data_IF_921948089745
#
_entry.id   IF_921948089745
#
_cell.length_a   1.000
_cell.length_b   1.000
_cell.length_c   1.000
_cell.angle_alpha   90.00
_cell.angle_beta   90.00
_cell.angle_gamma   90.00
#
_symmetry.space_group_name_H-M   'P 1'
#
loop_
_entity.id
_entity.type
_entity.pdbx_description
1 polymer ?
#
# COMPACT_ATOMS: atom_id res chain seq x y z
N UNK A 1 5.65 -1.36 28.25
CA UNK A 1 5.45 -2.46 27.55
C UNK A 1 5.29 -2.32 26.45
N UNK A 2 6.48 -2.34 25.05
CA UNK A 2 6.34 -2.16 24.10
C UNK A 2 5.39 -3.31 23.38
N UNK A 3 4.63 -2.56 23.25
CA UNK A 3 3.96 -3.39 21.44
C UNK A 3 4.78 -3.62 20.49
N UNK A 4 5.08 -5.06 20.11
CA UNK A 4 5.51 -5.30 18.70
C UNK A 4 4.35 -4.69 17.38
N UNK A 5 4.76 -3.68 16.99
CA UNK A 5 3.59 -2.97 15.96
C UNK A 5 3.51 -4.69 14.95
N UNK A 6 2.33 -4.91 14.34
CA UNK A 6 1.63 -6.43 13.76
C UNK A 6 1.61 -5.18 12.73
N UNK A 7 2.73 -4.88 11.46
CA UNK A 7 2.62 -4.09 10.34
C UNK A 7 3.16 -5.55 9.26
N UNK A 8 1.82 -6.00 8.19
CA UNK A 8 2.08 -6.15 7.16
C UNK A 8 0.94 -5.31 5.88
N UNK A 9 2.01 -4.43 6.05
CA UNK A 9 1.14 -3.13 4.71
C UNK A 9 2.55 -2.77 4.58
N UNK A 10 3.52 -3.13 3.94
CA UNK A 10 4.83 -2.51 3.91
C UNK A 10 4.58 -1.07 2.83
N UNK A 11 4.00 -0.74 2.21
CA UNK A 11 3.79 0.53 1.30
C UNK A 11 2.43 0.91 1.38
N UNK A 12 1.18 0.91 2.03
CA UNK A 12 -0.10 1.39 1.79
C UNK A 12 -0.29 2.35 2.27
N UNK A 13 -0.03 3.56 1.44
CA UNK A 13 -0.35 5.05 1.58
C UNK A 13 -2.18 4.91 0.93
N UNK A 14 -2.49 5.63 2.31
CA UNK A 14 -3.97 6.40 2.21
C UNK A 14 -3.93 7.47 1.59
N UNK A 15 -4.26 7.73 0.22
CA UNK A 15 -4.02 8.94 -0.26
C UNK A 15 -5.71 9.31 -0.22
N UNK A 16 -6.17 10.61 0.72
CA UNK A 16 -7.07 10.66 0.30
C UNK A 16 -7.81 12.03 -0.68
N UNK A 17 -7.92 11.45 -1.65
CA UNK A 17 -8.42 12.15 -3.19
C UNK A 17 -9.80 12.57 -2.78
N UNK A 18 -10.06 13.90 -2.47
CA UNK A 18 -11.54 14.16 -2.86
C UNK A 18 -11.98 14.98 -4.23
N UNK A 19 -12.57 14.00 -4.52
CA UNK A 19 -13.42 14.22 -6.14
C UNK A 19 -14.20 15.26 -5.86
N UNK A 20 -13.91 16.70 -7.00
CA UNK A 20 -14.97 17.73 -7.66
C UNK A 20 -15.57 17.08 -8.96
N UNK A 21 -16.43 16.90 -8.81
CA UNK A 21 -17.58 15.88 -10.15
C UNK A 21 -17.62 17.25 -11.20
N UNK A 22 -17.61 16.73 -12.70
CA UNK A 22 -18.75 17.14 -13.53
C UNK A 22 -18.04 16.83 -14.97
N UNK A 23 -17.80 16.21 -16.04
CA UNK A 23 -19.06 15.42 -16.68
C UNK A 23 -19.47 15.92 -17.77
N UNK A 24 -19.45 14.46 -18.87
CA UNK A 24 -20.64 15.03 -19.91
C UNK A 24 -20.79 13.22 -20.58
N UNK A 25 -21.43 13.25 -21.87
CA UNK A 25 -22.03 12.06 -21.88
C UNK A 25 -21.41 11.44 -23.48
N UNK A 26 -20.90 9.65 -23.42
CA UNK A 26 -21.16 8.72 -24.69
C UNK A 26 -21.00 8.87 -25.95
N UNK A 27 -20.90 7.86 -26.36
CA UNK A 27 -21.73 6.03 -26.52
C UNK A 27 -20.37 4.84 -27.12
N UNK A 28 -20.60 4.04 -26.74
CA UNK A 28 -20.82 2.73 -26.88
C UNK A 28 -20.22 2.34 -28.69
N UNK A 29 -19.73 0.95 -28.47
CA UNK A 29 -20.01 -0.31 -29.31
C UNK A 29 -19.13 -1.46 -28.93
N UNK A 30 -20.12 -2.31 -29.03
CA UNK A 30 -19.78 -4.11 -28.11
C UNK A 30 -18.76 -4.77 -29.28
N UNK A 31 -18.03 -5.48 -29.76
CA UNK A 31 -17.80 -7.03 -30.27
C UNK A 31 -16.89 -7.96 -29.54
N UNK A 32 -17.79 -9.42 -29.03
CA UNK A 32 -17.32 -10.05 -28.78
C UNK A 32 -16.08 -10.64 -29.40
N UNK A 33 -15.36 -12.13 -28.99
CA UNK A 33 -14.27 -12.68 -29.31
C UNK A 33 -13.92 -13.33 -30.33
N UNK A 34 -12.91 -13.75 -30.82
CA UNK A 34 -12.11 -15.07 -31.71
C UNK A 34 -11.20 -15.15 -30.82
N UNK A 35 -11.31 -16.57 -30.71
CA UNK A 35 -10.18 -17.74 -30.54
C UNK A 35 -8.91 -17.86 -30.96
N UNK A 36 -7.97 -18.46 -30.99
CA UNK A 36 -6.90 -19.45 -31.36
C UNK A 36 -5.33 -18.92 -31.96
N UNK A 37 -4.08 -18.47 -31.25
CA UNK A 37 -3.26 -19.87 -31.75
C UNK A 37 -2.19 -20.07 -30.99
N UNK A 38 -1.71 -21.31 -30.61
CA UNK A 38 -0.72 -21.43 -29.91
C UNK A 38 0.60 -20.76 -30.00
N UNK A 39 1.53 -20.10 -29.38
CA UNK A 39 3.07 -19.58 -29.47
C UNK A 39 3.82 -20.32 -28.26
N UNK A 40 4.67 -21.32 -28.85
CA UNK A 40 5.74 -21.44 -28.01
C UNK A 40 6.73 -19.90 -28.74
N UNK A 41 6.61 -19.14 -27.49
CA UNK A 41 7.42 -17.84 -27.87
C UNK A 41 6.62 -16.56 -26.69
N UNK A 42 5.46 -17.24 -25.90
CA UNK A 42 5.12 -16.48 -24.74
C UNK A 42 5.16 -15.42 -23.48
N UNK A 43 6.39 -16.07 -23.30
CA UNK A 43 7.10 -15.51 -21.97
C UNK A 43 7.18 -13.87 -21.70
N UNK A 44 7.60 -13.32 -23.50
CA UNK A 44 8.07 -11.96 -23.18
C UNK A 44 6.72 -11.35 -22.87
N UNK A 45 5.32 -11.57 -23.23
CA UNK A 45 4.02 -11.18 -23.24
C UNK A 45 3.48 -11.11 -21.76
N UNK A 46 3.84 -11.47 -20.84
CA UNK A 46 3.58 -11.59 -19.34
C UNK A 46 4.81 -10.96 -18.18
N UNK A 47 5.88 -10.53 -19.02
CA UNK A 47 6.57 -8.89 -18.19
C UNK A 47 6.35 -8.27 -18.44
N UNK A 48 6.43 -7.09 -17.48
CA UNK A 48 5.67 -6.06 -17.44
C UNK A 48 6.60 -4.82 -17.04
N UNK A 49 7.79 -5.41 -16.42
CA UNK A 49 9.03 -4.55 -15.66
C UNK A 49 10.32 -5.69 -15.57
N UNK A 50 10.97 -5.01 -15.49
CA UNK A 50 12.65 -6.03 -15.17
C UNK A 50 13.49 -4.83 -14.10
N UNK A 51 13.32 -5.38 -13.33
CA UNK A 51 14.66 -4.48 -12.22
C UNK A 51 16.04 -5.58 -11.75
N UNK A 52 16.88 -4.43 -11.88
CA UNK A 52 18.12 -5.56 -12.01
C UNK A 52 18.45 -7.12 -12.45
N UNK A 53 17.02 -7.58 -13.61
CA UNK A 53 17.32 -8.95 -13.97
C UNK A 53 16.05 -9.55 -13.29
N UNK A 54 15.29 -8.96 -12.69
CA UNK A 54 14.29 -10.00 -12.04
C UNK A 54 13.19 -9.05 -12.77
N UNK A 55 12.46 -10.13 -12.75
CA UNK A 55 11.07 -9.90 -13.89
C UNK A 55 9.82 -9.81 -13.45
N UNK A 56 9.32 -8.55 -13.83
CA UNK A 56 8.09 -8.59 -12.65
C UNK A 56 6.70 -8.65 -14.36
N UNK A 57 6.16 -9.67 -13.21
CA UNK A 57 5.11 -10.47 -13.97
C UNK A 57 3.55 -9.58 -14.37
N UNK A 58 2.95 -9.93 -15.07
CA UNK A 58 1.89 -9.15 -15.54
C UNK A 58 0.40 -9.47 -14.57
N UNK A 59 0.83 -10.49 -13.96
CA UNK A 59 -0.21 -11.43 -12.70
C UNK A 59 -0.07 -10.59 -11.37
N UNK A 60 1.61 -10.21 -11.65
CA UNK A 60 1.71 -9.53 -10.16
C UNK A 60 1.28 -7.88 -10.13
N UNK A 61 1.35 -7.44 -10.82
CA UNK A 61 0.84 -6.18 -11.95
C UNK A 61 -0.87 -6.54 -11.41
N UNK A 62 -1.19 -7.36 -12.18
CA UNK A 62 -2.96 -7.22 -12.21
C UNK A 62 -3.11 -7.90 -10.12
N UNK A 63 -2.52 -8.38 -9.70
CA UNK A 63 -2.91 -8.81 -8.11
C UNK A 63 -3.08 -7.66 -7.25
N UNK A 64 -1.42 -6.93 -7.58
CA UNK A 64 -1.12 -5.65 -6.71
C UNK A 64 -2.13 -4.66 -7.48
N UNK A 65 -3.01 -3.79 -8.58
CA UNK A 65 -3.94 -3.22 -8.43
C UNK A 65 -5.12 -3.78 -7.79
N UNK A 66 -5.77 -4.93 -7.94
CA UNK A 66 -6.73 -5.55 -7.30
C UNK A 66 -6.42 -4.98 -5.49
N UNK A 67 -5.50 -5.33 -5.15
CA UNK A 67 -5.50 -4.99 -3.79
C UNK A 67 -5.52 -3.64 -3.10
N UNK A 68 -4.95 -2.61 -4.68
CA UNK A 68 -4.67 -1.18 -4.05
C UNK A 68 -6.60 -0.63 -4.26
N UNK A 69 -7.14 -1.30 -5.36
CA UNK A 69 -8.49 -1.22 -5.73
C UNK A 69 -9.28 -1.20 -4.55
N UNK A 70 -9.26 -2.38 -3.93
CA UNK A 70 -9.51 -2.96 -2.24
C UNK A 70 -9.23 -2.16 -1.41
N UNK A 71 -8.07 -1.40 -1.12
CA UNK A 71 -7.73 -0.80 -0.25
C UNK A 71 -8.33 0.69 -0.47
N UNK A 72 -8.56 1.14 -1.67
CA UNK A 72 -9.05 2.50 -1.84
C UNK A 72 -10.72 2.22 -1.67
N UNK A 73 -11.21 1.10 -1.14
CA UNK A 73 -12.83 1.00 -1.25
C UNK A 73 -13.50 1.22 -2.62
N UNK A 74 -12.67 1.10 -3.85
CA UNK A 74 -13.11 1.30 -4.88
C UNK A 74 -13.08 -0.01 -6.15
N UNK A 75 -14.53 -0.65 -6.41
CA UNK A 75 -14.47 -2.34 -7.11
C UNK A 75 -14.02 -1.84 -8.19
N UNK A 76 -12.52 -2.78 -8.85
CA UNK A 76 -12.67 -2.44 -9.71
C UNK A 76 -13.61 -2.99 -11.17
N UNK A 77 -14.26 -3.60 -11.02
CA UNK A 77 -15.68 -4.04 -11.92
C UNK A 77 -16.20 -1.99 -12.50
N UNK A 78 -15.97 -1.65 -11.32
CA UNK A 78 -17.17 -0.72 -11.77
C UNK A 78 -15.79 0.84 -11.99
N UNK A 79 -14.63 0.47 -11.82
CA UNK A 79 -13.51 1.45 -12.59
C UNK A 79 -12.96 1.15 -13.88
N UNK A 80 -13.38 -0.22 -14.08
CA UNK A 80 -13.12 0.22 -15.60
C UNK A 80 -14.49 -0.02 -16.61
N UNK A 81 -15.57 0.19 -16.07
CA UNK A 81 -16.29 0.69 -17.12
C UNK A 81 -16.93 2.12 -16.83
N UNK A 82 -15.76 2.66 -16.04
CA UNK A 82 -16.10 4.38 -15.92
C UNK A 82 -15.44 5.51 -15.83
N UNK A 83 -13.54 5.11 -15.67
CA UNK A 83 -12.45 6.00 -15.65
C UNK A 83 -11.24 5.15 -16.43
N UNK A 84 -10.89 5.33 -17.72
CA UNK A 84 -9.91 5.45 -18.31
C UNK A 84 -8.82 5.55 -17.62
N UNK A 85 -8.62 7.07 -17.32
CA UNK A 85 -7.45 7.75 -16.66
C UNK A 85 -7.72 7.35 -15.33
N UNK A 86 -8.05 6.95 -14.26
CA UNK A 86 -8.11 6.10 -13.22
C UNK A 86 -7.72 4.72 -13.05
N UNK A 87 -8.15 3.70 -13.92
CA UNK A 87 -7.62 2.88 -14.56
C UNK A 87 -5.89 2.78 -14.89
N UNK A 88 -5.51 3.51 -15.83
CA UNK A 88 -4.01 4.20 -15.84
C UNK A 88 -3.28 4.67 -14.14
N UNK A 89 -4.01 5.55 -13.72
CA UNK A 89 -3.15 6.10 -12.68
C UNK A 89 -2.97 4.73 -11.56
N UNK A 90 -4.15 3.84 -11.30
CA UNK A 90 -3.90 2.70 -10.40
C UNK A 90 -2.91 1.41 -10.81
N UNK A 91 -2.80 1.51 -12.52
CA UNK A 91 -2.25 0.71 -12.90
C UNK A 91 -0.41 1.32 -12.74
N UNK A 92 -0.24 2.31 -12.83
CA UNK A 92 1.11 3.01 -12.46
C UNK A 92 1.40 3.15 -10.85
N UNK A 93 0.46 3.15 -10.30
CA UNK A 93 0.57 2.99 -8.78
C UNK A 93 1.12 1.82 -8.08
N UNK A 94 0.21 0.96 -8.68
CA UNK A 94 0.95 -1.18 -8.71
C UNK A 94 2.44 -1.24 -8.92
N UNK A 95 2.40 -0.18 -10.40
CA UNK A 95 3.58 -0.62 -10.84
C UNK A 95 4.85 -0.21 -9.97
N UNK A 96 4.67 1.31 -9.41
CA UNK A 96 5.44 1.87 -8.65
C UNK A 96 5.93 1.15 -7.62
N UNK A 97 4.85 0.42 -6.59
CA UNK A 97 4.58 -0.52 -5.45
C UNK A 97 6.04 -1.68 -6.19
N UNK A 98 5.41 -2.47 -6.94
CA UNK A 98 5.88 -3.45 -7.01
C UNK A 98 7.47 -3.12 -7.62
N UNK A 99 7.80 -2.28 -8.25
CA UNK A 99 9.30 -1.78 -8.72
C UNK A 99 10.18 -1.39 -7.36
N UNK A 100 9.46 -0.56 -6.51
CA UNK A 100 9.77 -0.08 -5.37
C UNK A 100 10.42 -1.28 -4.10
N UNK A 101 8.95 -2.53 -4.33
CA UNK A 101 9.28 -3.42 -3.26
C UNK A 101 10.04 -4.47 -3.85
N UNK A 102 10.69 -4.78 -5.24
CA UNK A 102 12.02 -5.37 -5.68
C UNK A 102 13.03 -4.59 -5.09
N UNK A 103 13.21 -3.36 -5.69
CA UNK A 103 14.41 -2.55 -5.08
C UNK A 103 14.90 -2.80 -3.90
N UNK A 104 13.70 -2.28 -2.54
CA UNK A 104 14.22 -2.72 -1.45
C UNK A 104 14.47 -4.09 -0.78
N UNK A 105 13.74 -5.26 -1.66
CA UNK A 105 13.68 -6.55 -1.07
C UNK A 105 15.47 -6.89 -1.48
N UNK A 106 16.05 -6.56 -2.77
CA UNK A 106 17.21 -6.77 -3.66
C UNK A 106 18.12 -5.55 -2.73
N UNK A 107 17.78 -4.57 -2.32
CA UNK A 107 19.10 -4.38 -1.24
C UNK A 107 19.08 -4.74 0.36
N UNK A 108 18.40 -5.23 0.36
CA UNK A 108 17.72 -5.76 1.63
C UNK A 108 18.86 -6.99 1.76
N UNK A 109 18.51 -8.19 0.87
CA UNK A 109 19.25 -8.90 0.09
C UNK A 109 20.98 -9.22 0.26
N UNK A 110 21.21 -7.66 -0.60
CA UNK A 110 22.83 -6.84 -0.72
C UNK A 110 23.29 -6.98 0.71
N UNK A 111 22.69 -5.92 1.57
CA UNK A 111 23.31 -5.62 2.69
C UNK A 111 22.96 -7.12 3.91
N UNK A 112 22.63 -7.87 3.47
CA UNK A 112 22.35 -9.25 4.69
C UNK A 112 21.48 -9.55 5.16
N UNK A 113 20.06 -8.75 5.03
CA UNK A 113 19.03 -8.41 6.17
C UNK A 113 18.25 -9.89 5.57
N UNK A 114 18.64 -10.60 6.05
CA UNK A 114 17.68 -11.81 5.33
C UNK A 114 17.01 -12.21 6.64
N UNK A 115 15.69 -12.66 6.94
CA UNK A 115 15.42 -13.14 8.20
C UNK A 115 15.94 -14.52 8.42
N UNK A 116 16.40 -15.29 9.64
CA UNK A 116 16.19 -16.81 9.40
C UNK A 116 14.82 -17.49 9.38
N UNK A 117 15.22 -18.99 9.19
CA UNK A 117 13.95 -19.41 9.11
C UNK A 117 12.46 -19.79 10.33
N UNK A 118 13.19 -19.72 11.51
CA UNK A 118 12.41 -19.08 12.84
C UNK A 118 11.98 -17.74 12.74
N UNK A 119 12.00 -17.19 12.65
CA UNK A 119 11.56 -15.66 12.07
C UNK A 119 10.70 -16.08 11.18
N UNK A 120 10.97 -16.38 9.19
CA UNK A 120 9.52 -16.68 8.75
C UNK A 120 8.65 -16.74 9.52
N UNK A 121 8.48 -18.46 9.77
CA UNK A 121 7.88 -19.44 10.37
C UNK A 121 6.64 -18.34 11.24
N UNK A 122 7.59 -17.63 12.71
CA UNK A 122 6.86 -17.10 13.17
C UNK A 122 6.45 -15.95 12.54
N UNK A 123 6.29 -15.19 11.46
CA UNK A 123 5.40 -14.20 10.93
C UNK A 123 4.76 -14.79 10.57
N UNK A 124 4.74 -15.79 9.33
CA UNK A 124 3.62 -16.79 8.89
C UNK A 124 2.76 -17.65 9.52
N UNK A 125 3.15 -17.79 10.90
CA UNK A 125 1.96 -18.08 11.75
C UNK A 125 1.17 -17.00 12.72
N UNK A 126 1.80 -15.42 12.49
CA UNK A 126 1.19 -14.88 12.77
C UNK A 126 0.11 -14.50 11.74
N UNK A 127 0.71 -13.89 10.54
CA UNK A 127 -0.07 -13.76 9.56
C UNK A 127 -1.69 -14.87 9.38
N UNK A 128 -1.00 -15.90 9.33
CA UNK A 128 -2.34 -17.22 9.50
C UNK A 128 -3.00 -16.90 10.46
N UNK A 129 -2.72 -16.74 11.30
CA UNK A 129 -3.86 -16.74 12.53
C UNK A 129 -4.57 -15.59 12.84
N UNK A 130 -4.05 -14.59 11.49
CA UNK A 130 -5.44 -13.57 11.56
C UNK A 130 -6.79 -13.85 11.09
N UNK A 131 -6.42 -14.79 10.12
CA UNK A 131 -7.71 -15.46 9.14
C UNK A 131 -8.86 -16.05 9.98
N UNK A 132 -8.09 -16.41 11.16
CA UNK A 132 -9.14 -17.85 12.06
C UNK A 132 -8.78 -18.63 10.82
N UNK A 133 -8.57 -19.22 10.13
CA UNK A 133 -8.67 -20.40 9.24
C UNK A 133 -8.08 -21.81 9.64
N UNK A 134 -8.24 -22.65 9.35
CA UNK A 134 -7.28 -23.98 9.21
C UNK A 134 -6.03 -24.10 7.79
N UNK A 135 -5.06 -24.31 8.68
CA UNK A 135 -3.87 -24.52 7.24
C UNK A 135 -4.75 -25.08 5.89
N UNK A 136 -5.50 -26.21 5.91
CA UNK A 136 -6.01 -26.45 4.62
C UNK A 136 -7.25 -25.61 4.53
N UNK A 137 -7.88 -24.83 5.13
CA UNK A 137 -8.94 -23.15 4.25
C UNK A 137 -7.86 -22.30 3.54
N UNK A 138 -6.93 -22.35 4.73
CA UNK A 138 -5.41 -21.42 3.66
C UNK A 138 -5.16 -21.70 2.51
N UNK A 139 -4.68 -22.80 2.12
CA UNK A 139 -4.59 -24.28 1.47
C UNK A 139 -5.12 -23.96 0.17
N UNK A 140 -6.71 -24.20 1.14
CA UNK A 140 -7.62 -24.10 -0.64
C UNK A 140 -7.79 -23.14 -1.10
N UNK A 141 -7.83 -21.59 -0.24
CA UNK A 141 -7.58 -20.35 -1.03
C UNK A 141 -6.78 -19.85 -1.45
N UNK A 142 -5.32 -20.33 -1.43
CA UNK A 142 -4.46 -19.37 -2.26
C UNK A 142 -4.46 -20.39 -3.33
N UNK A 143 -5.11 -22.11 -3.10
CA UNK A 143 -5.29 -22.54 -4.66
C UNK A 143 -6.01 -22.18 -5.74
N UNK A 144 -7.11 -21.53 -5.13
CA UNK A 144 -7.99 -20.37 -5.71
C UNK A 144 -7.41 -19.45 -6.72
N UNK A 145 -6.54 -18.75 -6.42
CA UNK A 145 -5.22 -17.78 -6.88
C UNK A 145 -4.26 -18.33 -7.58
N UNK A 146 -4.09 -19.87 -7.78
CA UNK A 146 -2.72 -20.41 -8.14
C UNK A 146 -1.39 -20.06 -7.53
N UNK A 147 -1.78 -19.69 -6.33
CA UNK A 147 -0.74 -19.82 -5.12
C UNK A 147 -0.16 -21.01 -4.71
N UNK A 148 0.70 -21.23 -3.60
CA UNK A 148 1.36 -21.85 -2.66
C UNK A 148 1.60 -21.12 -1.39
N UNK A 149 1.94 -22.26 -0.62
CA UNK A 149 2.24 -22.08 0.81
C UNK A 149 3.64 -21.42 0.63
N UNK A 150 4.32 -22.19 -0.26
CA UNK A 150 5.94 -21.31 -0.42
C UNK A 150 5.97 -20.32 -1.16
N UNK A 151 5.22 -19.62 -2.25
CA UNK A 151 4.75 -18.52 -2.26
C UNK A 151 4.47 -17.66 -1.18
N UNK A 152 3.40 -17.91 -0.60
CA UNK A 152 2.98 -17.07 0.75
C UNK A 152 4.11 -17.05 1.49
N UNK A 153 5.27 -17.48 1.62
CA UNK A 153 6.35 -17.78 2.61
C UNK A 153 7.17 -17.16 2.00
N UNK A 154 7.51 -17.00 0.98
CA UNK A 154 8.53 -15.98 -0.14
C UNK A 154 8.03 -14.35 0.24
N UNK A 155 6.30 -14.05 -0.08
CA UNK A 155 5.96 -12.73 0.25
C UNK A 155 6.45 -12.49 1.61
N UNK A 156 5.96 -13.33 3.10
CA UNK A 156 6.57 -13.29 4.39
C UNK A 156 7.92 -12.68 4.46
N UNK A 157 8.83 -13.26 3.72
CA UNK A 157 10.34 -12.91 3.40
C UNK A 157 10.82 -12.01 3.10
N UNK A 158 10.19 -10.79 1.86
CA UNK A 158 10.30 -10.26 1.18
C UNK A 158 10.26 -8.86 2.14
N UNK A 159 8.83 -9.52 2.53
CA UNK A 159 7.87 -8.04 3.34
C UNK A 159 9.40 -8.05 5.00
N UNK A 160 9.55 -8.90 5.06
CA UNK A 160 10.18 -9.07 6.38
C UNK A 160 11.57 -7.96 6.00
N UNK A 161 12.14 -8.40 4.25
CA UNK A 161 13.41 -7.78 4.43
C UNK A 161 13.27 -6.14 3.95
N UNK A 162 12.07 -5.79 3.58
CA UNK A 162 11.74 -4.53 3.27
C UNK A 162 11.57 -3.83 4.59
N UNK A 163 11.03 -4.66 5.65
CA UNK A 163 10.93 -3.47 6.96
C UNK A 163 11.91 -3.85 7.59
N UNK A 164 13.61 -4.62 7.49
CA UNK A 164 14.75 -4.36 8.25
C UNK A 164 15.32 -3.21 7.52
N UNK A 165 14.99 -3.45 6.17
CA UNK A 165 16.00 -2.35 5.66
C UNK A 165 15.45 -0.79 5.55
N UNK A 166 14.16 -0.95 6.02
CA UNK A 166 13.55 0.32 6.19
C UNK A 166 13.39 1.20 7.39
N UNK A 167 13.62 -0.10 8.11
CA UNK A 167 13.86 0.59 9.68
C UNK A 167 15.72 0.51 9.81
N UNK A 168 16.34 0.28 8.89
CA UNK A 168 18.46 0.51 8.88
C UNK A 168 18.47 2.25 8.01
N UNK A 169 17.14 2.52 6.76
CA UNK A 169 17.92 3.48 5.92
C UNK A 169 16.89 4.38 6.55
N UNK A 170 15.72 4.28 6.85
CA UNK A 170 14.46 5.51 7.16
C UNK A 170 14.44 5.95 8.48
N UNK A 171 15.51 6.64 8.78
CA UNK A 171 15.55 7.23 10.08
C UNK A 171 15.31 9.03 10.44
N UNK A 172 13.99 9.41 10.84
CA UNK A 172 13.39 10.27 11.40
C UNK A 172 13.54 10.69 12.93
N UNK A 173 13.82 11.80 12.98
CA UNK A 173 13.47 12.52 14.62
C UNK A 173 12.56 12.48 15.17
N UNK A 174 12.32 11.93 15.86
CA UNK A 174 11.41 11.71 16.95
C UNK A 174 10.63 12.79 17.68
N UNK A 175 11.19 14.00 17.48
CA UNK A 175 11.54 15.14 18.00
C UNK A 175 11.36 15.96 17.20
N UNK A 176 9.68 16.16 16.68
CA UNK A 176 9.69 17.21 15.35
C UNK A 176 8.22 18.09 15.96
N UNK A 177 9.20 19.46 15.42
CA UNK A 177 8.35 20.60 15.52
C UNK A 177 7.19 20.73 14.60
N UNK A 178 5.93 20.80 15.22
CA UNK A 178 4.54 20.84 14.46
C UNK A 178 3.92 22.28 14.91
N UNK A 179 3.47 22.86 13.77
CA UNK A 179 2.88 24.36 13.72
C UNK A 179 1.45 24.51 14.48
N UNK A 180 0.71 25.32 14.84
CA UNK A 180 -0.49 25.43 15.49
C UNK A 180 -1.56 25.29 13.82
N UNK A 181 -1.20 25.33 12.84
CA UNK A 181 -1.84 24.92 11.32
C UNK A 181 -2.34 23.65 11.60
N UNK A 182 -1.02 22.71 11.52
CA UNK A 182 -0.52 21.24 11.74
C UNK A 182 -1.82 21.20 12.77
N UNK A 183 -2.12 21.17 14.02
CA UNK A 183 -2.44 21.16 15.05
C UNK A 183 -3.83 21.24 14.86
N UNK A 184 -4.39 22.37 14.25
CA UNK A 184 -5.55 22.59 13.59
C UNK A 184 -6.09 21.82 12.50
N UNK A 185 -5.37 21.50 11.44
CA UNK A 185 -5.74 20.36 10.88
C UNK A 185 -6.04 18.89 11.31
N UNK A 186 -5.14 18.84 11.95
CA UNK A 186 -5.71 16.90 12.91
C UNK A 186 -6.82 17.18 13.72
N UNK A 187 -6.82 18.53 14.48
CA UNK A 187 -8.32 18.43 14.98
C UNK A 187 -9.53 18.71 13.85
N UNK A 188 -9.56 19.44 12.72
CA UNK A 188 -10.70 18.94 12.33
C UNK A 188 -10.91 17.77 11.54
N UNK A 189 -9.84 17.15 10.60
CA UNK A 189 -9.74 15.73 10.27
C UNK A 189 -10.22 15.05 11.41
N UNK A 190 -10.22 15.32 12.61
CA UNK A 190 -10.66 14.10 13.45
C UNK A 190 -12.32 14.53 14.05
N UNK A 191 -12.64 15.37 13.70
CA UNK A 191 -14.18 16.09 13.58
C UNK A 191 -15.04 15.57 12.59
N UNK A 192 -13.84 15.91 11.47
CA UNK A 192 -15.12 15.29 10.31
C UNK A 192 -15.64 13.67 10.76
N UNK A 193 -13.99 12.90 10.74
CA UNK A 193 -14.24 11.41 11.47
C UNK A 193 -15.30 10.91 12.06
N UNK A 194 -15.39 11.71 13.55
CA UNK A 194 -16.67 11.52 14.46
C UNK A 194 -17.69 11.63 13.81
N UNK A 195 -17.98 13.08 13.00
CA UNK A 195 -19.23 13.08 12.59
C UNK A 195 -19.92 12.18 11.30
N UNK A 196 -18.50 11.51 10.70
CA UNK A 196 -18.96 10.38 10.08
C UNK A 196 -19.35 9.22 10.13
N UNK A 197 -18.96 9.06 11.82
CA UNK A 197 -19.31 7.92 12.90
C UNK A 197 -20.46 7.72 13.42
N UNK A 198 -20.77 9.33 13.77
CA UNK A 198 -22.08 9.71 14.30
C UNK A 198 -23.67 9.42 13.41
N UNK A 199 -23.01 9.44 12.06
CA UNK A 199 -24.10 9.68 10.97
C UNK A 199 -25.06 11.10 11.23
N UNK A 200 -26.38 11.28 10.18
CA UNK A 200 -26.97 12.13 9.79
C UNK A 200 -27.98 12.71 10.82
N UNK A 201 -27.85 11.62 11.92
CA UNK A 201 -29.25 12.09 12.95
C UNK A 201 -28.11 12.94 14.02
N UNK A 202 -27.01 13.27 14.75
CA UNK A 202 -26.47 14.10 15.72
C UNK A 202 -26.09 14.93 14.68
N UNK A 203 -25.92 15.73 13.76
CA UNK A 203 -25.27 16.99 12.98
C UNK A 203 -25.08 18.02 14.16
N UNK A 204 -26.05 17.75 15.15
CA UNK A 204 -26.08 19.12 16.49
C UNK A 204 -25.15 18.84 17.45
N UNK A 205 -24.25 17.59 17.16
CA UNK A 205 -23.04 17.54 18.21
C UNK A 205 -22.19 18.23 18.51
N UNK A 206 -22.26 19.43 19.23
CA UNK A 206 -21.52 20.55 20.37
C UNK A 206 -20.40 20.34 20.49
N UNK A 207 -19.27 19.91 19.29
CA UNK A 207 -18.14 19.76 19.44
C UNK A 207 -17.27 21.24 19.71
N UNK A 208 -16.44 21.22 21.12
CA UNK A 208 -15.57 22.43 20.86
C UNK A 208 -14.86 22.96 19.92
N UNK A 209 -14.92 24.60 19.96
CA UNK A 209 -13.62 25.17 19.17
C UNK A 209 -12.59 24.49 19.31
N UNK A 210 -11.55 25.02 18.23
CA UNK A 210 -10.24 24.52 18.76
C UNK A 210 -9.43 25.61 19.68
N UNK A 211 -9.90 26.90 19.64
CA UNK A 211 -9.60 27.67 20.77
C UNK A 211 -9.97 27.11 22.39
N UNK A 212 -11.21 26.29 22.46
CA UNK A 212 -11.78 26.18 23.41
C UNK A 212 -11.63 24.79 23.89
N UNK A 213 -10.41 24.03 23.55
CA UNK A 213 -10.00 22.87 23.67
C UNK A 213 -9.06 23.42 25.01
N UNK A 214 -9.46 22.02 26.13
CA UNK A 214 -8.60 22.10 27.14
C UNK A 214 -7.29 22.17 27.14
N UNK A 215 -6.15 21.99 27.33
CA UNK A 215 -4.49 21.95 27.67
C UNK A 215 -4.31 20.78 27.25
N UNK A 216 -4.61 19.71 27.86
CA UNK A 216 -4.84 17.91 27.95
C UNK A 216 -5.24 17.66 26.55
N UNK A 217 -5.81 17.87 25.74
CA UNK A 217 -6.68 17.75 24.39
C UNK A 217 -6.10 18.68 23.66
N UNK A 218 -5.40 20.12 23.70
CA UNK A 218 -4.83 20.37 22.47
C UNK A 218 -3.50 19.51 22.82
N UNK A 219 -2.58 19.13 23.42
CA UNK A 219 -1.63 18.17 23.70
C UNK A 219 -1.93 16.99 22.81
N UNK A 220 -3.01 16.21 23.00
CA UNK A 220 -3.21 15.04 22.20
C UNK A 220 -3.25 15.64 20.48
N UNK A 221 -3.75 16.12 20.21
CA UNK A 221 -4.03 16.83 18.95
C UNK A 221 -2.32 17.09 18.22
N UNK A 222 -1.53 18.40 19.59
CA UNK A 222 -0.06 18.21 18.90
C UNK A 222 0.70 16.81 18.81
N UNK A 223 0.73 15.64 19.85
CA UNK A 223 1.35 14.51 20.07
C UNK A 223 0.29 13.87 18.05
N UNK A 224 -0.84 13.94 17.92
CA UNK A 224 -1.45 13.37 16.28
C UNK A 224 -0.44 13.95 15.52
N UNK A 225 -0.93 14.96 15.45
CA UNK A 225 0.05 15.95 14.58
C UNK A 225 1.60 15.57 14.21
N UNK A 226 2.31 15.68 15.77
CA UNK A 226 4.03 15.67 15.41
C UNK A 226 4.07 13.62 14.82
N UNK A 227 3.05 13.10 14.82
CA UNK A 227 2.92 11.24 14.54
C UNK A 227 2.57 11.45 12.97
N UNK A 228 1.55 12.11 12.50
CA UNK A 228 1.54 12.06 11.22
C UNK A 228 2.39 13.02 10.50
N UNK A 229 2.96 14.13 11.07
CA UNK A 229 4.31 14.42 10.09
C UNK A 229 5.51 13.28 10.41
N UNK A 230 6.16 12.57 11.29
CA UNK A 230 6.93 11.99 10.98
C UNK A 230 6.38 10.67 10.40
N UNK A 231 5.63 10.22 10.08
CA UNK A 231 4.74 9.15 8.98
C UNK A 231 5.17 10.08 7.21
N UNK A 232 4.25 11.38 7.59
CA UNK A 232 4.82 11.68 5.82
C UNK A 232 6.18 11.99 6.04
N UNK A 233 7.50 12.14 6.87
CA UNK A 233 8.61 12.27 6.70
C UNK A 233 9.82 11.25 6.32
N UNK A 234 8.92 9.78 7.08
CA UNK A 234 8.88 8.37 7.00
C UNK A 234 9.24 8.19 5.42
N UNK A 235 7.95 8.43 5.15
CA UNK A 235 7.33 8.15 3.65
C UNK A 235 8.13 9.23 2.54
N UNK A 236 8.50 10.45 2.52
CA UNK A 236 9.33 11.24 1.87
C UNK A 236 10.57 10.41 1.38
N UNK A 237 11.49 10.28 2.82
CA UNK A 237 12.28 9.70 2.84
C UNK A 237 12.61 8.16 1.99
N UNK A 238 11.56 7.79 2.03
CA UNK A 238 11.41 6.06 1.58
C UNK A 238 11.61 6.34 0.17
N UNK A 239 10.69 7.01 -0.34
CA UNK A 239 10.91 7.76 -1.67
C UNK A 239 11.70 8.36 -2.34
N UNK A 240 12.79 8.81 -1.60
CA UNK A 240 13.73 9.78 -2.00
C UNK A 240 14.94 8.00 -1.76
N UNK A 241 15.03 7.29 -1.37
CA UNK A 241 15.57 6.20 -0.97
C UNK A 241 15.19 5.03 -2.27
N UNK A 242 14.20 4.90 -2.32
CA UNK A 242 13.69 4.14 -3.79
C UNK A 242 14.26 4.56 -4.79
N UNK A 243 14.10 6.05 -4.89
CA UNK A 243 14.73 7.20 -6.28
C UNK A 243 15.95 6.97 -6.28
N UNK A 244 16.80 6.88 -5.06
CA UNK A 244 18.53 6.36 -5.15
C UNK A 244 18.40 4.89 -5.97
N UNK A 245 17.95 3.87 -5.09
CA UNK A 245 18.02 2.29 -5.96
C UNK A 245 17.89 2.43 -7.29
N UNK A 246 16.81 2.92 -7.79
CA UNK A 246 15.91 3.42 -9.04
C UNK A 246 17.56 3.54 -10.13
N UNK A 247 17.88 4.80 -9.64
CA UNK A 247 19.44 5.90 -10.30
C UNK A 247 20.51 4.86 -10.03
N UNK A 248 20.50 3.85 -9.13
CA UNK A 248 21.49 3.27 -9.17
C UNK A 248 21.83 1.80 -9.88
N UNK A 249 20.40 1.23 -9.71
CA UNK A 249 20.14 0.02 -10.73
C UNK A 249 19.89 -0.04 -11.71
N UNK A 250 19.36 -1.33 -12.58
CA UNK A 250 19.08 -1.17 -14.04
C UNK A 250 17.00 -1.88 -13.78
N UNK A 251 16.57 -0.52 -14.30
CA UNK A 251 15.06 -0.67 -13.78
C UNK A 251 14.33 -0.13 -15.61
N UNK A 252 13.63 -1.20 -16.50
CA UNK A 252 12.97 -1.20 -17.42
C UNK A 252 11.69 -1.58 -17.59
N UNK A 253 10.46 -0.84 -18.05
CA UNK A 253 8.95 -0.84 -17.79
C UNK A 253 9.21 -1.25 -19.36
N UNK A 254 8.29 -1.99 -19.53
CA UNK A 254 7.82 -3.01 -21.06
C UNK A 254 5.88 -2.89 -21.06
N UNK A 255 5.49 -1.70 -20.59
CA UNK A 255 4.07 -1.26 -20.72
C UNK A 255 3.90 -0.37 -21.70
#
# INVERSE_FOLDING_TARGET
MKLRKLILTALSLIILVTFAACGEEAPKDEAEPKESQDVEGEIEQDVVAVVNGEEIMYEELSQTKEQLAFQMQMPIDQLEEQDDEMMNELRDMAMEELIGGTLLAQEAEAEGLTPDEEEVEKNLEQYTAQFGESEEEIEENLAQEDLTMEDLREDVTQSLMITEIMDEKIEVDEDVDVSEEEVREVYQQQQAQMQMMMGEKEEDADLPDFEDLEEEERQEMEEMAEQQKIQQLEHEKLMEYIDELREEGEVEVKI
#
